data_IF_404553052086
#
_entry.id   IF_404553052086
#
_cell.length_a   1.000
_cell.length_b   1.000
_cell.length_c   1.000
_cell.angle_alpha   90.00
_cell.angle_beta   90.00
_cell.angle_gamma   90.00
#
_symmetry.space_group_name_H-M   'P 1'
#
loop_
_entity.id
_entity.type
_entity.pdbx_description
1 polymer ?
#
# COMPACT_ATOMS: atom_id res chain seq x y z
N UNK A 1 20.26 75.21 -25.04
CA UNK A 1 19.69 74.17 -26.00
C UNK A 1 18.70 73.31 -25.57
N UNK A 2 17.97 72.65 -26.22
CA UNK A 2 17.37 71.74 -26.00
C UNK A 2 17.96 70.04 -25.50
N UNK A 3 17.81 69.49 -25.18
CA UNK A 3 17.82 67.51 -25.32
C UNK A 3 16.31 67.41 -25.10
N UNK A 4 16.00 66.83 -26.24
CA UNK A 4 14.85 66.07 -26.24
C UNK A 4 14.69 64.47 -25.87
N UNK A 5 14.53 63.83 -25.04
CA UNK A 5 14.57 62.36 -24.59
C UNK A 5 13.16 61.67 -25.90
N UNK A 6 13.63 60.98 -26.27
CA UNK A 6 12.84 59.87 -27.39
C UNK A 6 12.32 58.62 -26.62
N UNK A 7 11.72 58.35 -26.16
CA UNK A 7 10.95 56.95 -25.67
C UNK A 7 10.39 55.70 -26.77
N UNK A 8 11.04 54.73 -26.49
CA UNK A 8 10.98 53.76 -27.21
C UNK A 8 10.19 52.64 -26.81
N UNK A 9 8.77 52.25 -27.21
CA UNK A 9 8.17 51.65 -26.79
C UNK A 9 8.00 50.31 -27.61
N UNK A 10 8.49 49.27 -26.54
CA UNK A 10 8.63 47.92 -27.08
C UNK A 10 7.44 46.85 -26.66
N UNK A 11 6.48 46.33 -27.82
CA UNK A 11 5.45 45.95 -27.14
C UNK A 11 5.57 44.49 -26.24
N UNK A 12 5.01 43.87 -25.18
CA UNK A 12 5.21 42.37 -24.66
C UNK A 12 4.14 41.29 -25.74
N UNK A 13 4.54 41.06 -26.16
CA UNK A 13 4.05 39.43 -26.51
C UNK A 13 3.34 38.54 -25.67
N UNK A 14 2.62 38.70 -24.73
CA UNK A 14 1.86 37.31 -24.30
C UNK A 14 1.61 36.26 -25.48
N UNK A 15 2.69 35.14 -24.62
CA UNK A 15 2.39 34.09 -24.96
C UNK A 15 0.98 33.23 -24.00
N UNK A 16 -0.15 33.10 -24.30
CA UNK A 16 -1.43 31.81 -23.65
C UNK A 16 -0.62 30.94 -24.33
N UNK A 17 -0.24 29.87 -22.70
CA UNK A 17 -0.26 28.47 -23.05
C UNK A 17 -2.07 28.30 -23.10
N UNK A 18 -2.05 27.32 -23.98
CA UNK A 18 -3.39 27.05 -24.44
C UNK A 18 -3.44 25.22 -23.50
N UNK A 19 -4.18 25.59 -22.29
CA UNK A 19 -4.73 24.04 -21.90
C UNK A 19 -5.61 23.90 -22.88
N UNK A 20 -5.24 22.71 -23.58
CA UNK A 20 -5.64 22.00 -24.15
C UNK A 20 -7.02 21.33 -23.32
N UNK A 21 -8.20 21.56 -23.76
CA UNK A 21 -9.01 20.93 -22.95
C UNK A 21 -9.54 19.48 -23.12
N UNK A 22 -9.80 19.05 -22.27
CA UNK A 22 -10.38 17.23 -22.23
C UNK A 22 -11.25 17.26 -22.99
N UNK A 23 -10.60 16.11 -24.26
CA UNK A 23 -11.74 15.84 -25.37
C UNK A 23 -13.39 15.75 -24.92
N UNK A 24 -14.17 16.06 -25.85
CA UNK A 24 -15.14 15.58 -25.31
C UNK A 24 -15.95 14.32 -25.36
N UNK A 25 -16.38 13.95 -24.78
CA UNK A 25 -16.68 12.71 -23.98
C UNK A 25 -18.24 12.69 -25.44
N UNK A 26 -17.99 11.26 -25.88
CA UNK A 26 -18.72 10.93 -27.22
C UNK A 26 -20.10 10.26 -26.38
N UNK A 27 -21.36 10.43 -27.66
CA UNK A 27 -22.74 10.40 -26.50
C UNK A 27 -23.64 8.91 -26.43
N UNK A 28 -22.71 7.89 -26.67
CA UNK A 28 -23.07 7.15 -26.07
C UNK A 28 -22.11 6.74 -24.60
N UNK A 29 -20.87 7.21 -24.31
CA UNK A 29 -20.29 6.71 -23.08
C UNK A 29 -20.78 8.13 -22.11
N UNK A 30 -21.35 8.88 -22.42
CA UNK A 30 -22.32 10.19 -21.76
C UNK A 30 -23.35 9.66 -21.85
N UNK A 31 -24.20 8.78 -22.47
CA UNK A 31 -25.53 8.12 -22.25
C UNK A 31 -25.30 7.12 -20.68
N UNK A 32 -24.14 6.37 -21.15
CA UNK A 32 -23.95 5.26 -20.13
C UNK A 32 -23.43 5.70 -18.76
N UNK A 33 -22.95 6.76 -18.81
CA UNK A 33 -22.57 7.53 -17.05
C UNK A 33 -23.93 7.49 -16.76
N UNK A 34 -24.45 8.22 -17.39
CA UNK A 34 -25.95 9.08 -16.62
C UNK A 34 -26.61 8.41 -16.19
N UNK A 35 -27.03 6.47 -17.18
CA UNK A 35 -27.61 5.69 -16.70
C UNK A 35 -26.81 4.68 -15.34
N UNK A 36 -25.47 4.75 -15.72
CA UNK A 36 -24.71 4.07 -14.36
C UNK A 36 -25.46 4.38 -13.07
N UNK A 37 -25.14 6.22 -13.07
CA UNK A 37 -25.46 7.23 -12.23
C UNK A 37 -26.62 6.72 -11.62
N UNK A 38 -27.58 6.95 -12.64
CA UNK A 38 -29.37 6.83 -12.37
C UNK A 38 -29.42 5.45 -11.34
N UNK A 39 -28.67 4.23 -11.75
CA UNK A 39 -28.43 2.84 -11.48
C UNK A 39 -28.53 3.09 -10.24
N UNK A 40 -27.21 3.60 -9.66
CA UNK A 40 -26.31 3.26 -8.37
C UNK A 40 -26.95 4.40 -7.55
N UNK A 41 -28.13 5.70 -7.90
CA UNK A 41 -29.06 6.29 -7.19
C UNK A 41 -29.71 5.80 -6.41
N UNK A 42 -30.60 4.88 -7.51
CA UNK A 42 -31.89 4.01 -7.16
C UNK A 42 -31.58 2.46 -6.59
N UNK A 43 -30.53 2.30 -6.74
CA UNK A 43 -30.46 0.74 -6.15
C UNK A 43 -30.57 1.29 -4.39
N UNK A 44 -31.62 0.05 -4.53
CA UNK A 44 -31.94 -0.52 -3.17
C UNK A 44 -31.32 -2.18 -2.68
N UNK A 45 -31.30 -2.09 -1.28
CA UNK A 45 -31.28 -3.18 -1.10
C UNK A 45 -31.10 -4.68 -1.72
N UNK A 46 -29.91 -5.92 -2.05
CA UNK A 46 -30.67 -6.54 -3.20
C UNK A 46 -29.95 -6.47 -4.47
N UNK A 47 -29.64 -4.78 -4.88
CA UNK A 47 -29.98 -4.85 -6.01
C UNK A 47 -28.76 -5.14 -6.70
N UNK A 48 -28.60 -6.00 -7.78
CA UNK A 48 -27.51 -6.05 -8.61
C UNK A 48 -27.32 -5.25 -10.28
N UNK A 49 -26.49 -4.34 -10.08
CA UNK A 49 -26.23 -3.66 -10.91
C UNK A 49 -25.01 -4.32 -11.96
N UNK A 50 -25.60 -5.03 -13.25
CA UNK A 50 -24.79 -5.40 -14.31
C UNK A 50 -24.18 -4.25 -15.16
N UNK A 51 -22.80 -4.35 -14.97
CA UNK A 51 -22.48 -3.44 -16.46
C UNK A 51 -21.81 -4.36 -17.31
N UNK A 52 -22.71 -4.42 -18.81
CA UNK A 52 -22.05 -5.07 -19.51
C UNK A 52 -20.61 -5.11 -20.05
N UNK A 53 -19.93 -5.81 -21.30
CA UNK A 53 -18.92 -5.93 -21.87
C UNK A 53 -18.69 -4.17 -22.57
N UNK A 54 -17.47 -3.88 -22.72
CA UNK A 54 -17.15 -2.38 -23.40
C UNK A 54 -15.99 -1.93 -22.27
N UNK A 55 -15.94 -0.72 -23.18
CA UNK A 55 -14.76 0.11 -22.53
C UNK A 55 -15.43 1.60 -22.28
N UNK A 56 -15.95 2.12 -21.43
CA UNK A 56 -16.91 3.42 -20.56
C UNK A 56 -15.54 4.37 -20.72
N UNK A 57 -16.01 5.46 -21.20
CA UNK A 57 -15.43 6.64 -20.90
C UNK A 57 -16.57 7.14 -20.22
N UNK A 58 -15.49 7.79 -18.67
CA UNK A 58 -16.47 8.91 -17.61
C UNK A 58 -16.23 9.78 -17.62
N UNK A 59 -16.39 10.84 -17.32
CA UNK A 59 -15.74 12.01 -16.75
C UNK A 59 -16.47 12.31 -15.09
N UNK A 60 -17.27 11.67 -14.85
CA UNK A 60 -17.30 12.07 -13.49
C UNK A 60 -17.44 10.32 -12.21
N UNK A 61 -16.92 11.03 -11.31
CA UNK A 61 -16.24 9.93 -10.51
C UNK A 61 -18.32 9.19 -10.21
N UNK A 62 -18.11 8.06 -9.41
CA UNK A 62 -19.52 7.23 -8.92
C UNK A 62 -18.99 7.33 -7.77
N UNK A 63 -20.88 7.05 -7.10
CA UNK A 63 -20.66 6.93 -5.84
C UNK A 63 -21.51 6.01 -5.80
N UNK A 64 -21.99 5.73 -4.36
CA UNK A 64 -22.95 4.15 -4.00
C UNK A 64 -23.24 4.45 -2.47
N UNK A 65 -24.06 4.57 -1.84
CA UNK A 65 -24.53 4.91 -0.21
C UNK A 65 -25.57 4.04 -0.03
N UNK A 66 -25.86 3.00 -0.67
CA UNK A 66 -26.81 2.06 -0.11
C UNK A 66 -26.51 0.47 -0.36
N UNK A 67 -26.93 0.09 0.99
CA UNK A 67 -26.24 -1.24 1.54
C UNK A 67 -26.71 -2.47 0.96
N UNK A 68 -26.06 -3.56 0.45
CA UNK A 68 -26.54 -5.08 0.50
C UNK A 68 -26.42 -4.70 -1.26
N UNK A 69 -25.40 -4.03 -1.76
CA UNK A 69 -25.40 -3.99 -3.37
C UNK A 69 -24.92 -4.42 -3.87
N UNK A 70 -24.78 -5.11 -5.06
CA UNK A 70 -23.67 -5.83 -6.10
C UNK A 70 -23.57 -4.69 -6.99
N UNK A 71 -21.93 -4.55 -7.35
CA UNK A 71 -21.78 -4.21 -8.62
C UNK A 71 -20.81 -5.29 -9.45
N UNK A 72 -21.83 -5.28 -10.86
CA UNK A 72 -20.96 -7.09 -11.70
C UNK A 72 -20.65 -6.53 -12.65
N UNK A 73 -19.78 -6.76 -13.31
CA UNK A 73 -18.90 -6.62 -14.99
C UNK A 73 -19.04 -8.15 -15.78
N UNK A 74 -18.64 -7.86 -16.85
CA UNK A 74 -18.60 -8.87 -17.90
C UNK A 74 -16.95 -10.38 -17.25
N UNK A 75 -16.36 -9.40 -16.80
CA UNK A 75 -14.93 -9.75 -16.33
C UNK A 75 -13.92 -8.15 -16.95
N UNK A 76 -12.80 -8.76 -15.76
CA UNK A 76 -11.60 -7.44 -15.81
C UNK A 76 -11.21 -6.78 -17.11
N UNK A 77 -10.94 -7.91 -17.61
CA UNK A 77 -10.36 -7.27 -19.12
C UNK A 77 -11.80 -7.48 -20.20
N UNK A 78 -12.92 -7.47 -19.70
CA UNK A 78 -14.19 -7.48 -20.50
C UNK A 78 -14.80 -6.05 -20.25
N UNK A 79 -14.76 -5.61 -19.07
CA UNK A 79 -15.89 -4.33 -18.52
C UNK A 79 -14.70 -3.42 -17.62
N UNK A 80 -14.51 -2.20 -18.78
CA UNK A 80 -13.50 -1.74 -18.39
C UNK A 80 -14.44 0.11 -17.97
N UNK A 81 -14.48 0.93 -17.00
CA UNK A 81 -14.55 1.84 -16.64
C UNK A 81 -13.39 2.85 -16.44
N UNK A 82 -12.98 3.89 -17.85
CA UNK A 82 -12.07 4.21 -17.92
C UNK A 82 -12.12 6.41 -17.32
N UNK A 83 -11.52 6.57 -16.53
CA UNK A 83 -12.04 7.81 -15.80
C UNK A 83 -10.65 8.80 -16.62
N UNK A 84 -9.94 8.47 -17.32
CA UNK A 84 -8.79 9.37 -18.58
C UNK A 84 -9.46 10.88 -18.58
N UNK A 85 -9.16 11.55 -17.93
CA UNK A 85 -9.55 13.11 -18.19
C UNK A 85 -10.87 13.18 -16.99
N UNK A 86 -10.90 12.76 -16.13
CA UNK A 86 -12.38 12.73 -15.35
C UNK A 86 -11.97 14.42 -14.62
N UNK A 87 -13.21 14.71 -14.74
CA UNK A 87 -13.49 16.38 -14.52
C UNK A 87 -13.96 16.66 -13.15
N UNK A 88 -14.59 15.28 -12.64
CA UNK A 88 -15.44 15.64 -11.22
C UNK A 88 -14.90 14.53 -10.29
N UNK A 89 -14.85 14.98 -8.87
CA UNK A 89 -14.46 14.09 -7.40
C UNK A 89 -13.31 13.72 -8.09
N UNK A 90 -12.31 13.18 -6.91
CA UNK A 90 -11.15 12.90 -7.27
C UNK A 90 -10.94 11.29 -7.57
N UNK A 91 -12.40 10.87 -7.13
CA UNK A 91 -12.46 9.02 -7.01
C UNK A 91 -13.40 8.59 -7.98
N UNK A 92 -12.70 7.48 -8.71
CA UNK A 92 -13.46 6.68 -9.32
C UNK A 92 -14.49 5.76 -8.86
N UNK A 93 -15.11 5.17 -7.92
CA UNK A 93 -15.99 4.83 -7.09
C UNK A 93 -15.73 5.01 -5.91
N UNK A 94 -16.90 6.13 -5.50
CA UNK A 94 -16.95 6.25 -3.65
C UNK A 94 -17.87 5.76 -2.99
N UNK A 95 -18.03 4.83 -1.87
CA UNK A 95 -18.44 3.70 -1.61
C UNK A 95 -18.58 3.88 0.18
N UNK A 96 -19.86 3.91 0.57
CA UNK A 96 -20.33 4.44 1.96
C UNK A 96 -21.62 3.37 2.44
N UNK A 97 -20.75 2.17 2.36
CA UNK A 97 -22.21 1.25 2.70
C UNK A 97 -21.75 -0.61 2.82
N UNK A 98 -22.48 -0.82 3.66
CA UNK A 98 -22.26 -2.16 3.95
C UNK A 98 -22.66 -3.24 3.00
N UNK A 99 -22.12 -4.82 3.28
CA UNK A 99 -23.01 -5.76 2.28
C UNK A 99 -22.48 -5.32 1.02
N UNK A 100 -21.60 -5.02 0.65
CA UNK A 100 -21.76 -4.34 -0.69
C UNK A 100 -20.47 -5.47 -1.18
N UNK A 101 -21.05 -5.76 -2.66
CA UNK A 101 -19.71 -6.32 -3.48
C UNK A 101 -19.48 -5.86 -4.94
N UNK A 102 -18.32 -5.70 -5.33
CA UNK A 102 -18.09 -5.44 -6.43
C UNK A 102 -16.78 -6.56 -6.92
N UNK A 103 -17.85 -6.90 -8.75
CA UNK A 103 -16.54 -7.87 -8.74
C UNK A 103 -16.24 -7.80 -10.35
N UNK A 104 -15.51 -8.42 -11.07
CA UNK A 104 -15.18 -8.53 -12.77
C UNK A 104 -15.07 -7.69 -13.59
N UNK A 105 -14.71 -6.51 -13.52
CA UNK A 105 -14.63 -5.06 -14.11
C UNK A 105 -13.43 -4.59 -13.53
N UNK A 106 -13.31 -3.35 -14.67
CA UNK A 106 -11.62 -2.80 -13.98
C UNK A 106 -12.09 -1.25 -13.98
N UNK A 107 -11.24 -0.82 -13.54
CA UNK A 107 -11.43 0.66 -13.17
C UNK A 107 -9.93 1.43 -13.72
N UNK A 108 -10.17 2.44 -15.09
CA UNK A 108 -8.56 2.66 -15.32
C UNK A 108 -8.68 4.26 -14.78
N UNK A 109 -7.17 4.89 -14.91
CA UNK A 109 -6.89 6.16 -15.11
C UNK A 109 -7.98 7.23 -14.27
N UNK A 110 -8.29 6.95 -12.91
CA UNK A 110 -9.45 7.77 -12.07
C UNK A 110 -7.97 8.71 -11.88
N UNK A 111 -8.48 9.68 -11.50
CA UNK A 111 -7.57 11.54 -10.60
C UNK A 111 -7.10 11.30 -9.75
N UNK A 112 -7.84 10.63 -8.56
CA UNK A 112 -7.24 10.00 -7.45
C UNK A 112 -7.67 8.68 -7.38
N UNK A 113 -8.10 8.30 -6.06
CA UNK A 113 -8.56 6.45 -5.48
C UNK A 113 -9.19 6.38 -6.41
N UNK A 114 -8.61 5.22 -6.71
CA UNK A 114 -9.85 4.17 -7.87
C UNK A 114 -11.48 3.71 -7.46
N UNK A 115 -11.23 2.82 -6.43
CA UNK A 115 -11.92 2.24 -5.86
C UNK A 115 -11.82 2.56 -3.98
N UNK A 116 -12.93 3.56 -3.70
CA UNK A 116 -12.84 4.30 -1.99
C UNK A 116 -14.03 3.35 -0.93
N UNK A 117 -13.47 2.60 -0.37
CA UNK A 117 -14.93 2.12 0.51
C UNK A 117 -14.89 2.82 1.87
N UNK A 118 -15.20 3.66 2.27
CA UNK A 118 -15.15 4.55 3.48
C UNK A 118 -16.37 3.91 4.33
N UNK A 119 -16.06 3.61 5.44
CA UNK A 119 -17.17 3.12 6.51
C UNK A 119 -17.63 1.78 5.97
N UNK A 120 -17.66 0.77 5.80
CA UNK A 120 -19.14 -0.56 5.83
C UNK A 120 -18.19 -1.66 6.61
N UNK A 121 -18.94 -2.70 6.51
CA UNK A 121 -19.27 -3.83 7.28
C UNK A 121 -19.39 -4.69 5.79
N UNK A 122 -18.67 -6.15 5.69
CA UNK A 122 -19.10 -7.05 4.88
C UNK A 122 -19.00 -7.16 3.01
N UNK A 123 -17.51 -6.39 3.08
CA UNK A 123 -17.17 -5.91 1.52
C UNK A 123 -16.43 -7.12 1.23
N UNK A 124 -16.77 -7.36 -0.33
CA UNK A 124 -16.19 -8.49 -0.99
C UNK A 124 -15.80 -7.02 -2.33
N UNK A 125 -14.72 -7.45 -2.36
CA UNK A 125 -13.63 -6.97 -3.83
C UNK A 125 -12.97 -8.42 -4.56
N UNK A 126 -13.75 -8.99 -5.68
CA UNK A 126 -13.24 -10.13 -6.46
C UNK A 126 -13.05 -10.08 -7.99
N UNK A 127 -12.11 -10.25 -8.39
CA UNK A 127 -11.41 -10.09 -9.69
C UNK A 127 -11.48 -8.44 -10.42
N UNK A 128 -11.25 -7.83 -9.93
CA UNK A 128 -11.45 -6.45 -9.85
C UNK A 128 -9.84 -5.92 -10.67
N UNK A 129 -10.04 -5.61 -11.43
CA UNK A 129 -8.55 -4.45 -12.06
C UNK A 129 -8.34 -3.10 -12.03
N UNK A 130 -7.90 -2.45 -11.21
CA UNK A 130 -7.38 -1.06 -10.81
C UNK A 130 -5.99 -1.03 -11.73
N UNK A 131 -5.81 0.35 -13.13
CA UNK A 131 -4.61 0.69 -13.11
C UNK A 131 -4.42 2.20 -14.17
N UNK A 132 -3.44 2.65 -13.73
CA UNK A 132 -3.19 3.77 -13.99
C UNK A 132 -2.25 3.69 -15.50
N UNK A 133 -2.87 3.72 -16.85
CA UNK A 133 -2.41 2.98 -18.34
C UNK A 133 -0.97 3.36 -18.34
N UNK A 134 -0.66 5.05 -18.20
CA UNK A 134 0.30 6.00 -18.08
C UNK A 134 1.61 5.24 -17.51
N UNK A 135 1.56 4.41 -16.77
CA UNK A 135 2.12 3.87 -15.68
C UNK A 135 2.91 4.34 -14.50
N UNK A 136 3.72 4.24 -13.81
CA UNK A 136 3.90 4.95 -12.69
C UNK A 136 4.66 6.23 -12.42
N UNK A 137 3.69 7.03 -11.91
CA UNK A 137 3.88 8.82 -11.70
C UNK A 137 3.12 8.88 -10.48
N UNK A 138 3.98 10.09 -10.21
CA UNK A 138 3.56 10.82 -8.85
C UNK A 138 2.14 11.25 -9.10
N UNK A 139 2.00 11.91 -9.91
CA UNK A 139 0.44 12.70 -10.36
C UNK A 139 -0.45 11.21 -10.51
N UNK A 140 -0.47 9.64 -10.27
CA UNK A 140 -1.15 9.12 -10.47
C UNK A 140 -2.56 8.86 -9.36
N UNK A 141 -3.19 8.63 -8.96
CA UNK A 141 -3.95 8.36 -7.92
C UNK A 141 -3.52 7.00 -6.76
N UNK A 142 -3.41 7.87 -5.72
CA UNK A 142 -2.67 7.53 -4.22
C UNK A 142 -3.14 5.95 -4.04
N UNK A 143 -4.21 5.62 -4.01
CA UNK A 143 -4.53 4.05 -3.46
C UNK A 143 -5.68 3.75 -5.02
N UNK A 144 -5.42 2.38 -4.86
CA UNK A 144 -6.12 1.54 -6.27
C UNK A 144 -7.56 1.13 -5.22
N UNK A 145 -6.82 -0.32 -4.58
CA UNK A 145 -8.07 -0.41 -3.98
C UNK A 145 -8.27 -0.27 -2.13
N UNK A 146 -9.05 0.17 -1.90
CA UNK A 146 -9.11 1.51 -0.95
C UNK A 146 -10.34 0.78 0.31
N UNK A 147 -10.44 -0.03 0.95
CA UNK A 147 -11.39 -0.23 2.23
C UNK A 147 -11.18 0.58 3.40
N UNK A 148 -11.46 1.12 4.06
CA UNK A 148 -10.74 1.91 5.18
C UNK A 148 -11.89 1.95 6.12
N UNK A 149 -12.02 2.27 7.16
CA UNK A 149 -12.55 2.05 8.63
C UNK A 149 -13.64 0.91 8.38
N UNK A 150 -13.02 -0.31 7.65
CA UNK A 150 -14.47 -1.27 7.57
C UNK A 150 -13.93 -2.37 8.71
N UNK A 151 -14.73 -3.49 8.20
CA UNK A 151 -15.05 -4.51 9.20
C UNK A 151 -15.10 -5.78 8.25
N UNK A 152 -14.78 -6.58 8.55
CA UNK A 152 -14.71 -7.59 7.45
C UNK A 152 -14.76 -7.61 5.88
N UNK A 153 -13.62 -7.77 5.23
CA UNK A 153 -12.89 -7.38 3.75
C UNK A 153 -12.63 -8.80 3.85
N UNK A 154 -13.26 -8.93 2.33
CA UNK A 154 -12.52 -9.85 1.39
C UNK A 154 -11.70 -9.20 -0.03
N UNK A 155 -10.66 -9.20 -0.20
CA UNK A 155 -9.78 -8.60 -1.72
C UNK A 155 -9.57 -9.80 -2.19
N UNK A 156 -9.76 -10.64 -3.14
CA UNK A 156 -9.45 -11.64 -3.85
C UNK A 156 -9.27 -11.32 -5.69
N UNK A 157 -8.42 -12.45 -6.30
CA UNK A 157 -8.15 -12.60 -7.33
C UNK A 157 -8.43 -11.05 -8.56
N UNK A 158 -8.40 -9.65 -7.71
CA UNK A 158 -8.06 -8.98 -8.28
C UNK A 158 -6.35 -8.52 -8.52
N UNK A 159 -6.14 -6.60 -9.33
CA UNK A 159 -5.35 -6.74 -10.03
C UNK A 159 -4.87 -5.54 -9.87
N UNK A 160 -3.76 -4.75 -9.41
CA UNK A 160 -3.55 -3.12 -9.37
C UNK A 160 -2.45 -2.86 -9.52
N UNK A 161 -1.95 -1.79 -10.60
CA UNK A 161 -0.73 -1.30 -11.44
C UNK A 161 -1.05 -0.15 -11.34
N UNK A 162 0.00 0.60 -10.75
CA UNK A 162 0.25 1.98 -11.10
C UNK A 162 0.38 2.85 -9.85
N UNK A 163 -0.47 2.64 -8.57
CA UNK A 163 -0.87 3.61 -7.57
C UNK A 163 0.21 3.98 -7.03
N UNK A 164 -0.05 5.62 -6.82
CA UNK A 164 1.02 6.42 -6.57
C UNK A 164 1.56 6.23 -5.07
N UNK A 165 0.34 5.64 -4.46
CA UNK A 165 0.79 5.29 -2.88
C UNK A 165 0.93 3.96 -2.21
N UNK A 166 -0.67 3.20 -2.78
CA UNK A 166 -0.08 2.31 -2.49
C UNK A 166 -1.38 1.02 -3.18
N UNK A 167 -1.56 0.12 -4.19
CA UNK A 167 -2.01 -0.77 -5.44
C UNK A 167 -3.56 -1.01 -4.34
N UNK A 168 -2.93 -2.07 -3.22
CA UNK A 168 -4.31 -2.83 -2.44
C UNK A 168 -3.85 -2.17 -1.20
N UNK A 169 -4.82 -0.87 -0.83
CA UNK A 169 -4.63 -0.54 0.96
C UNK A 169 -5.97 -1.09 1.92
N UNK A 170 -5.78 -1.59 3.06
CA UNK A 170 -6.30 -1.76 3.60
C UNK A 170 -6.18 -0.73 5.05
N UNK A 171 -6.79 0.36 5.40
CA UNK A 171 -6.41 1.29 6.88
C UNK A 171 -7.94 0.86 7.90
N UNK A 172 -7.29 1.37 8.76
CA UNK A 172 -8.05 0.88 10.12
C UNK A 172 -9.55 0.06 10.17
N UNK A 173 -9.25 -0.86 9.63
CA UNK A 173 -10.29 -1.73 9.40
C UNK A 173 -9.87 -3.16 10.53
N UNK A 174 -11.07 -3.92 10.35
CA UNK A 174 -10.90 -5.24 11.44
C UNK A 174 -11.03 -6.74 10.59
N UNK A 175 -10.73 -7.54 10.70
CA UNK A 175 -10.97 -8.86 10.00
C UNK A 175 -11.30 -9.03 8.32
N UNK A 176 -9.73 -8.72 7.82
CA UNK A 176 -9.32 -9.03 6.92
C UNK A 176 -8.82 -10.13 6.15
N UNK A 177 -8.88 -10.37 4.78
CA UNK A 177 -8.17 -11.14 3.96
C UNK A 177 -8.27 -10.60 2.74
N UNK A 178 -6.95 -10.76 2.48
CA UNK A 178 -6.02 -10.28 1.17
C UNK A 178 -5.38 -11.13 0.59
N UNK A 179 -6.45 -12.17 -0.64
CA UNK A 179 -5.42 -13.16 -1.31
C UNK A 179 -5.80 -13.31 -2.64
N UNK A 180 -4.96 -14.16 -3.28
CA UNK A 180 -4.60 -14.18 -5.00
C UNK A 180 -4.84 -12.77 -5.33
N UNK A 181 -4.49 -11.77 -4.95
CA UNK A 181 -3.96 -10.47 -5.85
C UNK A 181 -2.84 -10.67 -6.85
N UNK A 182 -2.55 -10.17 -7.55
CA UNK A 182 -1.63 -9.40 -8.17
C UNK A 182 -1.54 -7.50 -8.16
N UNK A 183 -0.45 -7.21 -7.49
CA UNK A 183 0.23 -6.43 -7.20
C UNK A 183 1.17 -5.51 -8.17
N UNK A 184 1.66 -4.67 -8.87
CA UNK A 184 2.78 -4.21 -9.44
C UNK A 184 2.78 -2.93 -10.20
N UNK A 185 3.73 -2.39 -10.00
CA UNK A 185 4.65 -0.75 -10.55
C UNK A 185 3.75 -0.32 -9.51
N UNK A 186 3.38 -0.10 -8.48
CA UNK A 186 2.46 0.99 -7.35
C UNK A 186 4.12 1.23 -6.52
N UNK A 187 3.60 2.50 -5.06
CA UNK A 187 5.03 2.72 -4.56
C UNK A 187 4.58 1.20 -3.88
N UNK A 188 3.50 0.84 -2.56
CA UNK A 188 3.39 0.04 -1.94
C UNK A 188 2.46 -1.17 -2.65
N UNK A 189 3.07 -2.54 -2.82
CA UNK A 189 2.16 -3.35 -3.52
C UNK A 189 0.91 -3.39 -2.65
N UNK A 190 1.04 -3.81 -1.80
CA UNK A 190 -0.25 -4.38 -0.65
C UNK A 190 0.58 -3.54 0.97
N UNK A 191 -0.72 -2.72 1.27
CA UNK A 191 -0.45 -2.08 2.78
C UNK A 191 -1.95 -2.31 3.28
N UNK A 192 -1.18 -3.16 4.96
CA UNK A 192 -2.41 -3.18 5.87
C UNK A 192 -1.58 -1.85 6.87
N UNK A 193 -3.07 -0.96 6.94
CA UNK A 193 -2.67 0.31 8.27
C UNK A 193 -3.47 0.39 8.89
N UNK A 194 -2.54 0.61 10.17
CA UNK A 194 -3.42 0.52 11.58
C UNK A 194 -4.65 -0.14 11.74
N UNK A 195 -4.65 -1.35 10.70
CA UNK A 195 -5.81 -2.57 10.80
C UNK A 195 -5.36 -3.80 11.88
N UNK A 196 -6.30 -4.55 12.65
CA UNK A 196 -6.58 -5.27 12.88
C UNK A 196 -7.04 -6.89 12.80
N UNK A 197 -6.68 -7.97 12.87
CA UNK A 197 -6.46 -9.38 12.30
C UNK A 197 -6.55 -9.68 10.55
N UNK A 198 -5.39 -9.71 9.92
CA UNK A 198 -4.99 -9.25 8.83
C UNK A 198 -4.82 -10.60 8.41
N UNK A 199 -5.24 -11.23 7.17
CA UNK A 199 -4.39 -12.58 6.52
C UNK A 199 -4.48 -12.06 5.14
N UNK A 200 -2.96 -12.16 4.67
CA UNK A 200 -2.54 -11.64 3.22
C UNK A 200 -1.51 -12.54 2.71
N UNK A 201 -2.17 -13.23 2.04
CA UNK A 201 -1.84 -14.93 1.19
C UNK A 201 -2.26 -15.15 -0.08
N UNK A 202 -0.82 -15.64 -0.83
CA UNK A 202 -1.26 -16.20 -1.79
C UNK A 202 -1.04 -15.12 -2.87
N UNK A 203 -0.48 -13.93 -2.42
CA UNK A 203 -0.73 -12.68 -3.34
C UNK A 203 0.71 -12.82 -3.94
N UNK A 204 0.65 -11.87 -4.97
CA UNK A 204 1.87 -11.79 -6.20
C UNK A 204 2.32 -10.30 -6.10
N UNK A 205 3.56 -9.84 -5.68
CA UNK A 205 3.73 -8.50 -5.22
C UNK A 205 5.50 -8.14 -6.04
N UNK A 206 5.62 -7.79 -7.34
CA UNK A 206 6.28 -7.42 -8.09
C UNK A 206 6.82 -6.38 -8.78
N UNK A 207 7.60 -5.95 -8.70
CA UNK A 207 8.10 -4.50 -9.58
C UNK A 207 7.14 -2.93 -8.99
N UNK A 208 7.27 -3.20 -7.28
CA UNK A 208 6.50 -2.02 -6.30
C UNK A 208 7.97 -1.56 -6.16
N UNK A 209 7.83 -0.45 -5.51
CA UNK A 209 8.61 0.05 -4.65
C UNK A 209 9.39 -0.72 -3.57
N UNK A 210 8.12 -1.18 -2.78
CA UNK A 210 8.11 -2.18 -1.61
C UNK A 210 6.97 -2.99 -1.78
N UNK A 211 7.24 -4.21 -1.66
CA UNK A 211 6.26 -5.24 -1.97
C UNK A 211 4.56 -5.41 -0.65
N UNK A 212 4.63 -5.76 0.37
CA UNK A 212 4.12 -5.87 1.44
C UNK A 212 4.36 -5.11 2.29
N UNK A 213 3.21 -3.86 2.52
CA UNK A 213 3.36 -3.25 4.13
C UNK A 213 2.29 -3.59 5.19
N UNK A 214 3.07 -3.57 6.78
CA UNK A 214 2.10 -4.05 7.43
C UNK A 214 2.74 -2.44 8.60
N UNK A 215 1.80 -1.82 8.34
CA UNK A 215 2.19 -0.26 9.19
C UNK A 215 1.23 0.35 10.49
N UNK A 216 2.03 0.83 11.42
CA UNK A 216 0.67 1.64 12.11
C UNK A 216 1.49 3.08 12.10
N UNK A 217 0.49 4.10 11.78
CA UNK A 217 0.73 5.41 11.73
C UNK A 217 0.37 6.03 13.23
N UNK A 218 1.09 7.33 13.02
CA UNK A 218 0.98 7.83 14.24
C UNK A 218 -0.84 9.00 14.33
N UNK A 219 -1.58 9.44 15.33
CA UNK A 219 -2.62 9.82 15.07
C UNK A 219 -3.80 9.72 14.33
N UNK A 220 -4.03 8.20 14.20
CA UNK A 220 -5.41 7.49 13.40
C UNK A 220 -6.31 6.90 14.64
N UNK A 221 -7.09 7.10 14.12
CA UNK A 221 -8.35 5.98 15.43
C UNK A 221 -8.07 4.59 16.26
N UNK A 222 -7.37 3.99 15.44
CA UNK A 222 -7.09 2.61 16.16
C UNK A 222 -5.48 2.49 15.51
N UNK A 223 -5.18 1.27 16.44
CA UNK A 223 -3.77 1.21 16.27
C UNK A 223 -4.07 -0.55 15.66
N UNK A 224 -2.79 -0.85 15.13
CA UNK A 224 -3.12 -2.47 13.76
C UNK A 224 -2.42 -3.35 14.60
N UNK A 225 -2.68 -4.04 14.83
CA UNK A 225 -2.38 -5.81 15.40
C UNK A 225 -2.40 -6.54 14.62
N UNK A 226 -1.59 -8.09 14.69
CA UNK A 226 -2.26 -9.61 14.54
C UNK A 226 -1.99 -9.72 12.70
N UNK A 227 -1.30 -9.29 11.86
CA UNK A 227 -1.19 -9.42 10.64
C UNK A 227 -0.39 -10.71 10.44
N UNK A 228 -0.96 -11.74 9.92
CA UNK A 228 -0.73 -13.01 8.88
C UNK A 228 0.11 -12.48 7.75
N UNK A 229 1.75 -12.87 7.21
CA UNK A 229 2.03 -12.55 6.23
C UNK A 229 2.29 -13.47 5.40
N UNK A 230 1.54 -14.10 4.74
CA UNK A 230 2.15 -16.00 4.08
C UNK A 230 1.53 -16.25 2.74
N UNK A 231 2.63 -17.57 2.44
CA UNK A 231 2.15 -18.08 0.79
C UNK A 231 2.13 -17.11 0.08
N UNK A 232 2.68 -15.64 0.18
CA UNK A 232 2.87 -14.84 -1.24
C UNK A 232 4.45 -15.17 -1.50
N UNK A 233 4.70 -14.48 -2.80
CA UNK A 233 5.55 -14.18 -3.90
C UNK A 233 5.71 -12.92 -3.74
N UNK A 234 7.07 -12.26 -2.80
CA UNK A 234 7.49 -10.74 -3.22
C UNK A 234 8.39 -10.78 -3.86
N UNK A 235 8.48 -10.22 -5.26
CA UNK A 235 10.17 -10.31 -5.75
C UNK A 235 10.21 -9.08 -6.47
N UNK A 236 11.46 -8.56 -6.38
CA UNK A 236 11.73 -7.95 -7.64
C UNK A 236 11.24 -6.69 -7.62
N UNK A 237 10.66 -6.00 -6.27
CA UNK A 237 10.17 -5.15 -6.18
C UNK A 237 11.34 -3.73 -6.01
N UNK A 238 11.58 -3.42 -7.10
CA UNK A 238 12.73 -2.57 -7.21
C UNK A 238 12.40 -1.03 -8.19
N UNK A 239 11.28 -1.10 -8.05
CA UNK A 239 10.77 0.33 -9.26
C UNK A 239 11.19 1.55 -8.46
N UNK A 240 11.45 2.80 -8.74
CA UNK A 240 11.58 4.02 -7.80
C UNK A 240 10.61 4.36 -7.53
N UNK A 241 10.69 4.86 -6.39
CA UNK A 241 9.96 5.58 -5.47
C UNK A 241 9.11 6.55 -6.07
N UNK A 242 7.98 6.44 -6.41
CA UNK A 242 6.97 7.62 -6.88
C UNK A 242 6.17 8.37 -5.88
N UNK A 243 6.05 8.47 -4.82
CA UNK A 243 5.31 8.75 -4.15
C UNK A 243 5.52 10.33 -3.50
N UNK A 244 3.81 11.09 -3.40
CA UNK A 244 4.11 12.32 -3.74
C UNK A 244 5.34 12.35 -1.92
N UNK A 245 5.79 13.94 -2.29
CA UNK A 245 6.63 13.95 -1.37
C UNK A 245 5.80 14.37 0.11
N UNK A 246 6.42 13.70 1.28
CA UNK A 246 5.54 14.01 2.49
C UNK A 246 4.71 12.82 2.98
N UNK A 247 3.95 11.91 2.04
CA UNK A 247 3.53 10.90 2.00
C UNK A 247 4.32 9.88 2.92
N UNK A 248 3.49 8.91 3.80
CA UNK A 248 4.58 7.71 4.69
C UNK A 248 5.39 6.67 3.73
N UNK A 249 4.87 6.64 2.65
CA UNK A 249 4.76 5.82 1.65
C UNK A 249 6.48 6.07 0.87
N UNK A 250 6.56 7.24 1.03
CA UNK A 250 7.63 7.89 0.16
C UNK A 250 9.14 7.78 1.14
N UNK A 251 8.97 7.29 2.28
CA UNK A 251 9.90 7.11 3.32
C UNK A 251 10.42 5.40 3.30
N UNK A 252 9.32 4.33 1.88
CA UNK A 252 9.62 3.26 1.94
C UNK A 252 11.00 3.41 1.04
N UNK A 253 12.39 2.60 1.77
CA UNK A 253 13.23 2.51 0.42
C UNK A 253 13.03 1.40 -0.63
N UNK A 254 12.91 1.78 -2.31
CA UNK A 254 12.79 0.94 -2.73
C UNK A 254 13.77 -0.46 -2.89
N UNK A 255 13.05 -1.69 -3.46
CA UNK A 255 13.97 -2.84 -3.37
C UNK A 255 13.77 -3.26 -2.09
N UNK A 256 12.77 -2.87 -1.45
CA UNK A 256 11.86 -3.98 0.00
C UNK A 256 10.84 -4.64 -0.35
N UNK A 257 10.77 -6.22 0.23
CA UNK A 257 10.26 -7.09 -0.11
C UNK A 257 8.77 -7.09 1.06
N UNK A 258 8.63 -7.25 2.13
CA UNK A 258 8.25 -7.00 3.08
C UNK A 258 8.59 -5.88 4.65
N UNK A 259 7.69 -5.06 4.65
CA UNK A 259 8.39 -3.96 5.70
C UNK A 259 7.13 -3.96 6.98
N UNK A 260 7.57 -4.63 7.84
CA UNK A 260 6.76 -3.85 9.08
C UNK A 260 7.16 -2.96 10.12
N UNK A 261 6.09 -1.74 10.68
CA UNK A 261 6.77 -0.29 10.20
C UNK A 261 5.99 -0.40 12.11
N UNK A 262 6.55 -0.32 13.04
CA UNK A 262 5.73 -0.63 14.60
C UNK A 262 4.47 -0.85 14.46
N UNK A 263 4.37 -2.25 13.83
CA UNK A 263 2.84 -2.58 14.38
C UNK A 263 3.47 -4.01 15.38
N UNK A 264 2.40 -4.46 15.98
CA UNK A 264 2.42 -5.56 16.85
C UNK A 264 1.62 -6.57 16.29
N UNK A 265 2.37 -7.94 16.39
CA UNK A 265 1.86 -9.24 16.80
C UNK A 265 1.86 -9.35 15.01
N UNK A 266 2.83 -9.38 14.26
CA UNK A 266 3.26 -9.73 13.18
C UNK A 266 3.83 -11.09 12.76
N UNK A 267 3.15 -12.10 11.71
CA UNK A 267 3.84 -13.39 11.36
C UNK A 267 4.10 -13.34 10.21
N UNK A 268 5.26 -13.88 9.91
CA UNK A 268 6.05 -13.43 8.31
C UNK A 268 6.08 -14.98 8.27
N UNK A 269 5.72 -15.93 7.30
CA UNK A 269 5.88 -17.32 7.25
C UNK A 269 5.40 -17.72 5.79
N UNK A 270 6.31 -18.63 5.43
CA UNK A 270 5.90 -19.30 4.19
C UNK A 270 5.86 -18.65 3.29
N UNK A 271 6.62 -17.78 2.69
CA UNK A 271 6.44 -17.17 1.36
C UNK A 271 7.93 -16.85 0.90
N UNK A 272 7.56 -16.85 -0.69
CA UNK A 272 8.91 -16.84 -1.46
C UNK A 272 9.33 -15.05 -1.88
N UNK A 273 10.05 -14.52 -0.99
CA UNK A 273 10.42 -13.38 -1.41
C UNK A 273 12.18 -13.53 -1.62
N UNK A 274 12.25 -12.68 -2.79
CA UNK A 274 13.17 -12.65 -4.04
C UNK A 274 13.86 -11.42 -4.58
N UNK A 275 14.90 -11.24 -4.38
CA UNK A 275 15.62 -10.14 -5.36
C UNK A 275 15.42 -9.34 -5.56
N UNK A 276 15.27 -8.25 -3.86
CA UNK A 276 14.43 -7.17 -3.55
C UNK A 276 15.87 -6.35 -2.78
N UNK A 277 16.65 -5.69 -3.64
CA UNK A 277 17.99 -4.83 -4.11
C UNK A 277 18.12 -4.06 -2.78
N UNK A 278 17.48 -3.64 -1.86
CA UNK A 278 17.56 -3.22 -0.49
C UNK A 278 17.57 -4.34 0.43
N UNK A 279 15.99 -5.35 1.01
CA UNK A 279 16.36 -6.49 2.29
C UNK A 279 14.93 -6.65 1.70
N UNK A 280 15.15 -8.45 1.29
CA UNK A 280 13.88 -9.06 1.98
C UNK A 280 12.46 -8.69 2.78
N UNK A 281 13.40 -8.44 3.68
CA UNK A 281 12.44 -8.11 5.39
C UNK A 281 13.03 -6.79 5.94
N UNK A 282 12.31 -5.91 6.23
CA UNK A 282 12.51 -4.77 6.92
C UNK A 282 11.91 -4.59 8.30
N UNK A 283 12.21 -4.97 9.31
CA UNK A 283 11.43 -4.26 10.54
C UNK A 283 11.75 -2.74 10.88
N UNK A 284 10.83 -2.02 11.25
CA UNK A 284 11.54 -0.79 10.96
C UNK A 284 10.55 -0.37 12.64
N UNK A 285 11.01 0.61 13.15
CA UNK A 285 10.61 1.69 14.31
C UNK A 285 9.52 2.95 13.51
N UNK A 286 8.98 3.91 14.04
CA UNK A 286 8.83 5.18 13.91
C UNK A 286 9.91 6.15 13.50
N UNK A 287 10.47 5.97 14.42
CA UNK A 287 11.99 6.68 14.95
C UNK A 287 13.24 6.79 13.32
N UNK A 288 12.76 5.28 12.82
CA UNK A 288 13.86 5.28 11.66
C UNK A 288 12.95 5.93 10.11
N UNK A 289 11.55 6.30 10.50
CA UNK A 289 11.07 6.98 9.18
C UNK A 289 11.34 8.27 9.00
N UNK A 290 10.67 9.09 7.70
CA UNK A 290 10.85 10.37 7.35
C UNK A 290 9.35 11.09 7.21
N UNK A 291 8.48 10.73 8.25
CA UNK A 291 7.23 10.98 7.99
C UNK A 291 6.80 11.65 9.24
N UNK A 292 7.78 12.49 10.07
CA UNK A 292 7.82 12.98 11.17
C UNK A 292 6.35 14.47 10.55
N UNK A 293 5.45 14.34 11.18
CA UNK A 293 4.18 15.05 11.00
C UNK A 293 4.60 16.49 12.11
N UNK A 294 4.33 17.66 11.48
CA UNK A 294 3.75 18.52 12.42
C UNK A 294 2.90 18.85 13.43
N UNK A 295 2.13 18.17 13.27
CA UNK A 295 1.02 17.69 14.64
C UNK A 295 1.96 17.05 15.96
N UNK A 296 3.54 16.36 15.79
CA UNK A 296 3.97 15.24 16.91
C UNK A 296 2.89 13.99 16.70
N UNK A 297 3.21 13.52 17.42
CA UNK A 297 2.63 11.76 17.90
C UNK A 297 1.36 12.05 19.04
N UNK A 298 0.32 11.27 19.08
CA UNK A 298 -0.15 11.19 20.24
C UNK A 298 0.11 10.16 21.27
N UNK A 299 -0.25 10.92 22.42
CA UNK A 299 0.37 10.62 23.61
C UNK A 299 0.61 8.60 23.68
N UNK A 300 -0.81 8.21 23.15
CA UNK A 300 -0.61 6.63 23.06
C UNK A 300 -0.14 5.67 21.66
N UNK A 301 0.58 6.18 20.98
CA UNK A 301 1.32 5.82 20.06
C UNK A 301 1.89 4.90 20.27
N UNK A 302 2.27 3.57 19.98
CA UNK A 302 3.65 3.02 20.33
C UNK A 302 4.02 2.77 19.36
N UNK A 303 5.65 3.30 18.69
CA UNK A 303 6.55 3.64 17.78
C UNK A 303 7.78 2.55 17.51
N UNK A 304 7.14 1.54 18.09
CA UNK A 304 8.09 0.42 18.52
C UNK A 304 7.46 -1.21 17.80
N UNK A 305 7.87 -1.80 17.00
CA UNK A 305 7.35 -3.21 16.71
C UNK A 305 7.40 -4.03 17.63
N UNK A 306 6.59 -4.87 17.81
CA UNK A 306 6.52 -5.82 19.06
C UNK A 306 5.61 -7.37 18.44
N UNK A 307 6.56 -8.01 19.32
CA UNK A 307 5.92 -9.63 18.88
C UNK A 307 5.81 -9.78 17.31
N UNK A 308 7.06 -9.89 16.77
CA UNK A 308 7.65 -10.08 15.19
C UNK A 308 7.87 -11.44 15.17
N UNK A 309 7.06 -12.63 14.27
CA UNK A 309 7.78 -13.99 13.98
C UNK A 309 7.80 -14.15 12.64
N UNK A 310 9.25 -14.65 12.48
CA UNK A 310 9.83 -14.83 10.64
C UNK A 310 10.35 -16.14 11.25
N UNK A 311 9.18 -17.25 10.14
CA UNK A 311 9.48 -18.63 9.67
C UNK A 311 9.13 -19.48 8.85
N UNK A 312 9.88 -20.09 8.26
CA UNK A 312 9.63 -21.02 6.72
C UNK A 312 9.54 -20.36 5.48
N UNK A 313 10.04 -19.01 5.70
CA UNK A 313 10.31 -18.27 4.06
C UNK A 313 11.22 -18.85 3.34
N UNK A 314 11.45 -19.11 1.93
CA UNK A 314 12.52 -18.95 1.21
C UNK A 314 13.20 -17.87 0.61
N UNK A 315 14.10 -17.14 1.21
CA UNK A 315 14.89 -16.23 0.81
C UNK A 315 15.49 -16.41 -1.04
N UNK A 316 15.85 -15.71 -1.91
CA UNK A 316 16.77 -15.70 -2.74
C UNK A 316 16.85 -14.71 -3.04
N UNK A 317 18.42 -13.98 -3.30
CA UNK A 317 18.69 -12.89 -4.01
C UNK A 317 18.33 -11.57 -3.06
N UNK A 318 18.51 -10.27 -3.61
CA UNK A 318 18.57 -9.13 -2.91
C UNK A 318 19.75 -8.53 -2.03
N UNK A 319 19.41 -7.19 -1.59
CA UNK A 319 20.54 -7.19 -0.37
C UNK A 319 21.78 -6.20 -1.24
N UNK A 320 22.13 -6.46 -2.44
CA UNK A 320 23.07 -6.35 -2.84
C UNK A 320 22.81 -4.22 -3.44
N UNK A 321 22.20 -3.99 -3.65
CA UNK A 321 21.59 -2.20 -4.24
C UNK A 321 20.82 -1.57 -3.74
N UNK A 322 20.90 -1.44 -1.59
CA UNK A 322 20.25 -0.51 -0.99
C UNK A 322 19.74 0.77 -1.72
N UNK A 323 18.81 1.19 -0.93
CA UNK A 323 18.27 2.52 -1.08
C UNK A 323 18.70 3.79 0.06
N UNK A 324 18.64 4.50 -0.48
CA UNK A 324 19.22 5.48 0.86
C UNK A 324 20.74 5.50 1.02
N UNK A 325 21.56 6.51 1.61
CA UNK A 325 22.86 7.04 1.89
C UNK A 325 22.81 6.12 2.94
N UNK A 326 22.09 5.90 3.67
CA UNK A 326 22.43 5.05 4.79
C UNK A 326 22.87 3.63 5.04
N UNK A 327 21.57 3.23 4.08
CA UNK A 327 21.49 1.47 4.16
C UNK A 327 22.85 1.18 3.12
N UNK A 328 23.57 2.06 1.98
CA UNK A 328 24.69 1.95 1.27
C UNK A 328 25.85 2.35 1.96
N UNK A 329 25.79 2.98 3.14
CA UNK A 329 27.28 2.95 3.88
C UNK A 329 26.91 1.82 5.00
N UNK A 330 26.01 1.54 5.58
CA UNK A 330 26.06 0.48 6.15
C UNK A 330 26.25 -1.10 5.58
N UNK A 331 25.86 -1.59 4.66
CA UNK A 331 25.91 -2.44 3.79
C UNK A 331 27.46 -2.22 3.66
N UNK A 332 27.77 -1.02 2.92
CA UNK A 332 29.36 -1.05 2.52
C UNK A 332 30.45 -1.38 3.95
N UNK A 333 29.88 -0.95 5.18
CA UNK A 333 30.65 -0.77 6.28
C UNK A 333 30.75 -2.77 7.04
N UNK A 334 29.49 -2.85 6.87
CA UNK A 334 29.25 -4.23 7.34
C UNK A 334 30.24 -5.63 6.61
N UNK A 335 29.69 -5.36 5.29
CA UNK A 335 29.92 -6.20 4.28
C UNK A 335 30.45 -5.93 2.75
N UNK A 336 31.02 -4.83 2.87
CA UNK A 336 32.27 -4.21 1.88
C UNK A 336 31.47 -3.75 0.97
N UNK A 337 32.17 -3.35 -0.42
CA UNK A 337 31.81 -2.64 -1.59
C UNK A 337 30.81 -4.24 -2.69
N UNK A 338 31.54 -5.08 -2.76
CA UNK A 338 30.91 -6.06 -3.66
C UNK A 338 29.88 -6.91 -2.19
N UNK A 339 29.66 -7.01 -1.14
CA UNK A 339 28.66 -7.71 -0.22
C UNK A 339 27.45 -7.60 -0.11
N UNK A 340 26.56 -7.93 0.35
CA UNK A 340 25.09 -7.92 0.08
C UNK A 340 24.30 -7.75 1.63
N UNK A 341 23.61 -6.81 1.89
CA UNK A 341 22.75 -7.12 3.22
C UNK A 341 21.96 -8.52 3.14
N UNK A 342 21.87 -8.85 4.64
CA UNK A 342 20.86 -10.23 4.81
C UNK A 342 19.68 -9.80 4.37
N UNK A 343 19.09 -11.14 4.62
CA UNK A 343 17.41 -11.12 4.13
C UNK A 343 16.96 -10.24 5.09
N UNK A 344 17.56 -10.47 6.24
CA UNK A 344 16.30 -9.44 7.23
C UNK A 344 17.34 -8.25 7.80
N UNK A 345 16.63 -6.79 7.74
CA UNK A 345 17.28 -5.82 8.33
C UNK A 345 16.44 -5.38 9.43
N UNK A 346 17.03 -5.02 10.75
CA UNK A 346 15.76 -4.53 12.07
C UNK A 346 16.75 -3.20 12.48
N UNK A 347 15.80 -2.33 12.87
CA UNK A 347 16.42 -0.60 12.86
C UNK A 347 16.79 -0.79 13.99
N UNK A 348 16.72 -1.71 14.89
CA UNK A 348 17.78 -2.07 16.35
C UNK A 348 16.73 -1.24 17.54
N UNK A 349 15.32 -0.29 17.34
CA UNK A 349 14.65 0.56 17.87
C UNK A 349 13.99 -0.50 19.19
N UNK A 350 13.71 -0.37 20.60
CA UNK A 350 13.16 -1.06 21.29
C UNK A 350 12.66 0.25 22.52
N UNK A 351 11.64 -0.33 22.92
CA UNK A 351 11.09 0.38 24.45
C UNK A 351 12.06 -0.10 25.45
N UNK A 352 12.80 0.96 25.63
CA UNK A 352 14.02 0.82 26.85
C UNK A 352 13.55 0.61 28.26
N UNK A 353 12.24 0.80 28.40
CA UNK A 353 11.41 1.06 29.75
C UNK A 353 10.26 -0.32 30.35
N UNK A 354 10.15 -1.54 28.92
CA UNK A 354 10.03 -2.33 29.15
C UNK A 354 11.00 -2.90 29.23
N UNK A 355 12.08 -3.38 28.83
CA UNK A 355 12.88 -4.50 29.36
C UNK A 355 13.06 -5.25 30.21
N UNK A 356 13.60 -6.60 29.94
CA UNK A 356 13.38 -7.35 31.32
C UNK A 356 14.95 -7.94 30.98
N UNK A 357 15.91 -7.76 31.46
CA UNK A 357 17.47 -8.40 31.73
C UNK A 357 17.88 -7.62 30.40
N UNK A 358 17.15 -6.63 29.89
CA UNK A 358 18.00 -6.13 28.31
C UNK A 358 17.30 -6.53 27.29
N UNK A 359 16.36 -7.34 27.39
CA UNK A 359 15.83 -7.99 26.36
C UNK A 359 14.13 -7.43 26.26
N UNK A 360 13.34 -7.12 25.31
CA UNK A 360 11.96 -7.38 25.52
C UNK A 360 11.59 -8.23 26.21
N UNK A 361 10.11 -8.41 26.89
CA UNK A 361 9.24 -9.24 26.82
C UNK A 361 8.47 -10.17 26.42
N UNK A 362 8.85 -11.19 26.64
CA UNK A 362 8.68 -12.56 26.07
C UNK A 362 7.62 -12.66 24.72
N UNK A 363 6.48 -11.71 24.94
CA UNK A 363 5.48 -11.99 23.79
C UNK A 363 5.97 -10.59 23.08
N UNK A 364 6.85 -9.75 23.78
CA UNK A 364 6.92 -8.69 22.33
C UNK A 364 8.29 -8.90 21.69
N UNK A 365 9.11 -10.16 21.77
CA UNK A 365 10.04 -10.35 20.94
C UNK A 365 10.34 -10.26 19.46
N UNK A 366 11.23 -9.92 18.98
CA UNK A 366 11.48 -10.09 17.80
C UNK A 366 11.94 -11.53 17.37
N UNK A 367 11.68 -12.78 17.23
CA UNK A 367 12.06 -14.15 16.57
C UNK A 367 12.15 -14.47 15.16
N UNK A 368 12.88 -14.98 15.26
CA UNK A 368 13.42 -15.59 13.53
C UNK A 368 13.46 -17.35 13.96
N UNK A 369 12.70 -18.41 13.01
CA UNK A 369 12.32 -19.80 12.99
C UNK A 369 12.30 -19.86 11.57
N UNK A 370 14.04 -19.46 10.88
CA UNK A 370 14.12 -19.20 9.73
C UNK A 370 15.05 -19.96 8.46
N UNK A 371 15.70 -21.12 9.29
CA UNK A 371 16.95 -22.12 9.12
C UNK A 371 18.39 -20.83 9.79
N UNK A 372 19.52 -20.73 8.45
CA UNK A 372 20.44 -19.71 8.75
C UNK A 372 20.43 -18.50 8.49
N UNK A 373 19.50 -17.60 8.11
CA UNK A 373 19.23 -16.04 7.81
C UNK A 373 19.85 -15.70 8.04
N UNK A 374 20.71 -15.25 7.67
CA UNK A 374 20.92 -13.86 8.19
C UNK A 374 20.54 -12.55 8.98
N UNK A 375 20.55 -11.72 9.82
CA UNK A 375 19.81 -10.48 10.61
C UNK A 375 20.67 -9.87 10.48
N UNK A 376 20.33 -8.52 10.35
CA UNK A 376 21.13 -7.44 10.61
C UNK A 376 20.24 -6.12 11.68
N UNK A 377 20.89 -6.04 12.72
CA UNK A 377 20.68 -4.32 13.59
C UNK A 377 21.21 -3.23 13.38
N UNK A 378 20.51 -3.01 12.64
CA UNK A 378 21.23 -1.60 11.80
C UNK A 378 21.40 -0.34 12.83
N UNK A 379 21.50 -0.43 14.56
CA UNK A 379 21.59 0.22 15.25
C UNK A 379 21.51 1.40 14.97
N UNK A 380 19.97 1.70 15.00
CA UNK A 380 19.15 2.96 14.37
C UNK A 380 19.29 4.06 15.89
N UNK A 381 18.75 3.61 16.81
CA UNK A 381 19.24 4.11 18.07
C UNK A 381 20.66 5.28 18.38
N UNK A 382 21.92 4.53 17.95
CA UNK A 382 23.01 5.51 18.00
C UNK A 382 23.42 5.85 16.66
N UNK A 383 22.71 6.11 15.53
CA UNK A 383 22.86 6.56 14.00
C UNK A 383 24.02 5.18 13.28
N UNK A 384 23.42 4.11 13.86
CA UNK A 384 24.81 2.78 12.74
C UNK A 384 25.78 2.74 13.06
N UNK A 385 26.20 3.47 14.10
CA UNK A 385 27.40 3.38 14.52
C UNK A 385 28.00 1.72 14.95
N UNK A 386 27.08 1.13 15.99
CA UNK A 386 27.55 -0.03 15.78
C UNK A 386 26.78 -1.27 15.53
N UNK A 387 26.45 -1.26 14.32
CA UNK A 387 25.30 -2.47 13.47
C UNK A 387 26.23 -3.60 14.00
N UNK A 388 24.97 -5.16 13.83
CA UNK A 388 25.35 -6.06 14.92
C UNK A 388 24.41 -6.93 14.03
N UNK A 389 25.45 -8.47 14.02
CA UNK A 389 25.35 -9.47 12.76
C UNK A 389 25.09 -10.74 13.81
N UNK A 390 24.98 -10.43 15.21
CA UNK A 390 24.23 -11.51 16.17
C UNK A 390 23.00 -11.64 16.36
N UNK A 391 22.99 -13.26 15.72
CA UNK A 391 21.13 -13.24 15.99
C UNK A 391 20.60 -14.42 17.18
N UNK A 392 21.80 -14.41 18.32
CA UNK A 392 20.67 -14.85 19.25
C UNK A 392 20.15 -14.56 19.70
N UNK A 393 19.77 -12.95 20.05
CA UNK A 393 18.45 -12.33 20.50
C UNK A 393 17.27 -13.16 19.71
N UNK A 394 17.61 -13.08 18.96
CA UNK A 394 16.27 -13.28 17.80
C UNK A 394 16.37 -14.91 17.41
N UNK A 395 16.70 -16.04 18.22
CA UNK A 395 16.69 -16.76 18.31
C UNK A 395 15.80 -17.61 19.16
N UNK A 396 14.20 -17.24 19.23
CA UNK A 396 13.33 -17.59 20.11
C UNK A 396 11.72 -18.08 19.37
N UNK A 397 10.86 -18.28 20.18
CA UNK A 397 9.49 -18.73 19.33
C UNK A 397 8.04 -17.52 19.67
N UNK A 398 7.53 -17.16 19.34
CA UNK A 398 5.94 -16.34 19.82
C UNK A 398 4.64 -17.53 19.66
N UNK A 399 4.15 -17.42 20.04
CA UNK A 399 2.75 -18.03 20.14
C UNK A 399 2.53 -17.48 18.60
N UNK A 400 1.68 -18.83 17.83
CA UNK A 400 1.15 -18.15 16.74
C UNK A 400 -0.38 -17.99 16.52
N UNK A 401 -0.34 -16.80 15.88
CA UNK A 401 -1.86 -15.92 15.31
C UNK A 401 -2.74 -16.81 14.94
N UNK A 402 -4.09 -16.70 15.37
CA UNK A 402 -5.40 -17.51 15.21
C UNK A 402 -5.22 -17.09 13.40
N UNK A 403 -6.26 -17.54 12.49
CA UNK A 403 -6.68 -17.63 11.68
C UNK A 403 -7.74 -16.36 11.29
N UNK A 404 -7.87 -15.25 10.70
CA UNK A 404 -9.01 -14.96 10.25
C UNK A 404 -9.90 -15.64 10.07
N UNK A 405 -10.98 -15.44 10.40
CA UNK A 405 -11.98 -15.83 10.37
C UNK A 405 -13.39 -14.21 9.83
N UNK A 406 -13.94 -14.24 8.79
CA UNK A 406 -14.87 -13.55 7.93
C UNK A 406 -16.25 -13.69 8.49
N UNK A 407 -16.86 -13.87 9.29
CA UNK A 407 -17.84 -13.78 9.99
C UNK A 407 -19.07 -12.61 9.54
N UNK A 408 -20.21 -12.43 8.92
CA UNK A 408 -20.72 -13.76 7.84
C UNK A 408 -19.20 -14.16 6.67
N UNK A 409 -19.51 -15.40 6.79
CA UNK A 409 -18.62 -16.01 5.41
C UNK A 409 -19.19 -14.90 4.26
N UNK A 410 -18.20 -14.19 3.43
CA UNK A 410 -17.77 -13.52 2.21
C UNK A 410 -19.33 -14.72 1.16
N UNK A 411 -20.08 -13.90 0.15
CA UNK A 411 -20.75 -14.70 -0.80
C UNK A 411 -20.37 -15.29 -1.73
N UNK A 412 -20.84 -16.50 -1.94
CA UNK A 412 -19.53 -17.30 -3.04
C UNK A 412 -19.41 -16.58 -4.18
#
# INVERSE_FOLDING_TARGET
MRKTHLSVILPLLLAACGHEAPPAQNSADASFEAKLQQQLLDATPGTVINIPAGHYHLQRGLSLRTDGVTIRGAGKDQTVLSFKGQLVGPEGLLVNANDFTIENLALEDTKGDALKINQGKNITIRGVRVEWTGGPKTTNGAYGLYPVKTQNVLIEDSVVIGASDAGIYVGQSNNIVVRRNHAEYNVAGIEIENSVNADVYENTTTNNSGGILVFNMPNLSQAGHSTRVFKNKSYANNTDNFAAKGAAVASVPRGSGVVVNSNDKVEIFDNDIADNQTVNVIISSYYSTNYFNKKGVAPDYNPYPKGIFIYDNRFKGGGDSPDGIKLKALKTAVYGLTGKLPDILWDGYVDEKTLVNGLPPAGDRFCVQNGDVGVINADGPHDYKNPSTDTKAYQCTLPKLPPVVLDPEPKA
#
